data_IF_977536424366
#
_entry.id   IF_977536424366
#
_cell.length_a   1.000
_cell.length_b   1.000
_cell.length_c   1.000
_cell.angle_alpha   90.00
_cell.angle_beta   90.00
_cell.angle_gamma   90.00
#
_symmetry.space_group_name_H-M   'P 1'
#
loop_
_entity.id
_entity.type
_entity.pdbx_description
1 polymer ?
#
# COMPACT_ATOMS: atom_id res chain seq x y z
N UNK A 1 2.01 -0.58 -21.78
CA UNK A 1 2.53 -1.87 -22.28
C UNK A 1 2.20 -1.71 -23.95
N UNK A 2 3.03 -1.52 -24.63
CA UNK A 2 2.89 -1.66 -26.09
C UNK A 2 3.47 -3.20 -26.23
N UNK A 3 2.60 -3.78 -27.40
CA UNK A 3 3.04 -5.30 -27.74
C UNK A 3 4.52 -5.36 -28.00
N UNK A 4 5.27 -4.98 -28.16
CA UNK A 4 6.36 -4.57 -28.80
C UNK A 4 7.42 -5.24 -27.43
N UNK A 5 7.49 -4.90 -26.58
CA UNK A 5 7.99 -5.02 -24.92
C UNK A 5 7.56 -6.11 -24.41
N UNK A 6 6.67 -7.22 -24.76
CA UNK A 6 6.28 -7.99 -24.34
C UNK A 6 7.23 -9.10 -24.39
N UNK A 7 7.43 -10.21 -23.62
CA UNK A 7 8.49 -10.87 -24.08
C UNK A 7 7.36 -12.72 -23.41
N UNK A 8 6.45 -12.97 -22.91
CA UNK A 8 5.84 -14.11 -22.58
C UNK A 8 4.48 -13.05 -21.99
N UNK A 9 3.39 -13.98 -22.57
CA UNK A 9 2.06 -13.58 -21.53
C UNK A 9 1.61 -14.86 -21.04
N UNK A 10 1.55 -14.55 -19.87
CA UNK A 10 1.35 -16.13 -18.83
C UNK A 10 -0.06 -15.68 -18.23
N UNK A 11 -0.85 -16.73 -18.71
CA UNK A 11 -2.63 -16.34 -18.26
C UNK A 11 -3.11 -17.66 -16.94
N UNK A 12 -3.29 -17.54 -15.87
CA UNK A 12 -3.48 -17.76 -14.57
C UNK A 12 -5.07 -17.77 -14.49
N UNK A 13 -5.18 -18.99 -13.50
CA UNK A 13 -6.98 -19.42 -13.47
C UNK A 13 -7.66 -20.21 -14.58
N UNK A 14 -8.67 -21.17 -14.35
CA UNK A 14 -9.17 -21.90 -15.29
C UNK A 14 -10.31 -21.08 -15.61
N UNK A 15 -10.43 -20.19 -16.04
CA UNK A 15 -11.31 -19.25 -16.60
C UNK A 15 -10.63 -18.99 -17.89
N UNK A 16 -9.17 -18.43 -17.37
CA UNK A 16 -8.05 -18.74 -18.83
C UNK A 16 -7.86 -19.57 -20.01
N UNK A 17 -8.88 -20.68 -19.63
CA UNK A 17 -9.31 -21.91 -20.73
C UNK A 17 -9.81 -21.34 -21.68
N UNK A 18 -10.71 -20.86 -21.36
CA UNK A 18 -11.94 -19.93 -22.31
C UNK A 18 -11.45 -19.67 -23.64
N UNK A 19 -11.98 -20.35 -25.00
CA UNK A 19 -11.39 -19.76 -26.14
C UNK A 19 -11.90 -18.36 -26.52
N UNK A 20 -12.83 -17.92 -25.99
CA UNK A 20 -12.81 -16.58 -26.07
C UNK A 20 -12.11 -15.84 -25.23
N UNK A 21 -11.87 -16.28 -23.99
CA UNK A 21 -10.93 -15.38 -23.03
C UNK A 21 -9.20 -15.26 -23.91
N UNK A 22 -8.78 -16.42 -24.09
CA UNK A 22 -7.67 -16.51 -25.00
C UNK A 22 -7.42 -15.94 -26.21
N UNK A 23 -8.71 -15.33 -27.27
CA UNK A 23 -8.80 -14.51 -28.28
C UNK A 23 -8.51 -13.22 -28.04
N UNK A 24 -9.16 -12.97 -26.85
CA UNK A 24 -9.02 -11.24 -26.63
C UNK A 24 -7.78 -10.67 -25.77
N UNK A 25 -7.06 -11.81 -25.46
CA UNK A 25 -5.69 -11.84 -24.79
C UNK A 25 -4.91 -11.88 -25.88
N UNK A 26 -4.85 -12.09 -27.01
CA UNK A 26 -4.44 -12.48 -28.48
C UNK A 26 -4.84 -11.16 -29.22
N UNK A 27 -5.83 -10.66 -29.33
CA UNK A 27 -5.97 -9.46 -29.93
C UNK A 27 -5.40 -7.84 -28.89
N UNK A 28 -5.93 -8.17 -27.77
CA UNK A 28 -5.11 -7.10 -27.11
C UNK A 28 -3.41 -6.80 -27.21
N UNK A 29 -2.68 -8.39 -26.63
CA UNK A 29 -1.12 -8.39 -26.75
C UNK A 29 -0.63 -8.74 -27.54
N UNK A 30 -1.13 -8.96 -28.80
CA UNK A 30 -0.62 -9.21 -30.35
C UNK A 30 0.30 -10.78 -30.15
N UNK A 31 -0.02 -11.22 -28.75
CA UNK A 31 0.85 -12.86 -28.40
C UNK A 31 -0.06 -13.64 -28.04
N UNK A 32 0.01 -15.14 -28.36
CA UNK A 32 -0.22 -15.96 -27.29
C UNK A 32 0.06 -16.39 -26.00
N UNK A 33 -0.96 -16.69 -25.20
CA UNK A 33 -0.86 -16.92 -24.15
C UNK A 33 -0.14 -18.03 -24.07
N UNK A 34 1.04 -18.30 -23.30
CA UNK A 34 2.00 -19.42 -22.76
C UNK A 34 1.34 -20.51 -22.15
N UNK A 35 1.66 -21.59 -22.76
CA UNK A 35 1.55 -23.25 -22.37
C UNK A 35 2.37 -23.72 -21.54
N UNK A 36 3.22 -22.80 -20.82
CA UNK A 36 4.54 -23.66 -20.10
C UNK A 36 4.02 -23.88 -18.77
N UNK A 37 3.14 -22.95 -18.08
CA UNK A 37 3.16 -23.04 -17.03
C UNK A 37 1.16 -23.84 -16.91
N UNK A 38 0.74 -24.60 -15.52
CA UNK A 38 -0.49 -25.09 -16.00
C UNK A 38 -1.30 -23.56 -15.29
N UNK A 39 -2.23 -23.44 -15.87
CA UNK A 39 -2.99 -21.94 -15.27
C UNK A 39 -4.17 -21.92 -13.77
N UNK A 40 -3.84 -23.34 -12.90
CA UNK A 40 -5.15 -23.87 -11.80
C UNK A 40 -3.71 -23.88 -10.73
N UNK A 41 -2.61 -24.26 -11.28
CA UNK A 41 -1.45 -24.61 -10.67
C UNK A 41 -0.43 -24.03 -10.08
N UNK A 42 0.30 -23.51 -11.18
CA UNK A 42 1.07 -21.92 -11.43
C UNK A 42 1.33 -21.52 -10.14
N UNK A 43 0.32 -20.98 -9.45
CA UNK A 43 0.18 -20.02 -8.02
C UNK A 43 0.64 -20.75 -6.50
N UNK A 44 0.23 -22.06 -6.90
CA UNK A 44 0.31 -22.82 -5.48
C UNK A 44 2.15 -23.55 -5.53
N UNK A 45 2.35 -23.69 -7.33
CA UNK A 45 3.75 -24.10 -7.28
C UNK A 45 4.63 -23.21 -6.96
N UNK A 46 4.38 -21.70 -7.28
CA UNK A 46 5.23 -20.27 -6.89
C UNK A 46 5.73 -20.01 -5.54
N UNK A 47 4.19 -20.23 -4.85
CA UNK A 47 3.99 -20.82 -3.55
C UNK A 47 4.94 -21.18 -2.60
N UNK A 48 4.76 -22.35 -2.90
CA UNK A 48 6.02 -23.57 -2.59
C UNK A 48 7.21 -23.02 -3.00
N UNK A 49 7.69 -22.65 -4.25
CA UNK A 49 9.01 -22.29 -4.41
C UNK A 49 9.37 -20.74 -3.21
N UNK A 50 8.83 -20.29 -2.94
CA UNK A 50 8.61 -19.12 -1.86
C UNK A 50 9.00 -19.54 -0.51
N UNK A 51 8.34 -20.69 -0.33
CA UNK A 51 8.26 -21.05 1.07
C UNK A 51 9.39 -21.95 1.08
N UNK A 52 9.81 -22.62 0.32
CA UNK A 52 11.29 -23.29 0.06
C UNK A 52 12.44 -22.37 0.35
N UNK A 53 12.18 -21.13 -0.05
CA UNK A 53 13.15 -20.44 0.07
C UNK A 53 13.63 -19.62 1.56
N UNK A 54 12.35 -19.92 2.21
CA UNK A 54 12.53 -19.52 3.64
C UNK A 54 13.45 -20.72 4.51
N UNK A 55 13.30 -21.64 3.73
CA UNK A 55 14.43 -23.07 4.60
C UNK A 55 15.98 -23.07 3.96
N UNK A 56 15.60 -23.14 2.93
CA UNK A 56 17.25 -22.70 2.26
C UNK A 56 17.89 -21.51 1.93
N UNK A 57 19.19 -22.03 1.66
CA UNK A 57 20.16 -20.82 1.36
C UNK A 57 19.63 -20.03 -0.46
N UNK A 58 19.21 -20.58 -0.77
CA UNK A 58 18.32 -19.80 -1.96
C UNK A 58 17.76 -18.81 -1.81
N UNK A 59 18.53 -17.34 -2.06
CA UNK A 59 17.29 -15.97 -1.95
C UNK A 59 16.91 -15.75 -3.35
N UNK A 60 15.52 -15.67 -3.19
CA UNK A 60 14.93 -15.09 -4.24
C UNK A 60 14.25 -14.04 -3.39
N UNK A 61 14.16 -12.76 -4.29
CA UNK A 61 14.28 -11.56 -3.82
C UNK A 61 13.00 -11.10 -4.50
N UNK A 62 11.65 -10.88 -3.79
CA UNK A 62 10.64 -10.73 -4.00
C UNK A 62 10.25 -9.26 -3.86
N UNK A 63 10.15 -8.61 -5.19
CA UNK A 63 10.15 -6.81 -4.86
C UNK A 63 8.42 -6.63 -5.32
N UNK A 64 7.90 -6.84 -4.72
CA UNK A 64 6.19 -5.92 -4.28
C UNK A 64 5.93 -4.80 -4.61
N UNK A 65 4.90 -4.39 -5.06
CA UNK A 65 4.47 -3.18 -4.91
C UNK A 65 2.91 -2.81 -4.19
N UNK A 66 3.26 -1.64 -3.94
CA UNK A 66 1.76 -0.57 -3.37
C UNK A 66 0.66 -0.80 -4.32
N UNK A 67 -0.57 -1.17 -4.55
CA UNK A 67 -1.40 -1.30 -5.13
C UNK A 67 -2.73 -0.05 -5.19
N UNK A 68 -2.15 0.34 -4.23
CA UNK A 68 -2.77 1.54 -4.51
C UNK A 68 -2.17 3.01 -3.82
N UNK A 69 -2.30 4.48 -3.85
CA UNK A 69 -1.95 5.26 -3.40
C UNK A 69 -2.40 6.04 -2.12
N UNK A 70 -1.32 5.91 -1.11
CA UNK A 70 -1.60 5.78 0.17
C UNK A 70 -1.77 7.22 0.84
N UNK A 71 -2.61 7.88 1.45
CA UNK A 71 -2.72 9.22 1.75
C UNK A 71 -2.79 9.70 2.73
N UNK A 72 -2.25 11.18 3.46
CA UNK A 72 -2.37 11.78 4.64
C UNK A 72 -3.66 12.72 4.61
N UNK A 73 -4.63 12.90 5.10
CA UNK A 73 -5.86 13.84 5.29
C UNK A 73 -5.10 15.32 6.10
N UNK A 74 -5.43 16.73 5.88
CA UNK A 74 -4.97 17.98 6.21
C UNK A 74 -6.32 18.09 6.53
N UNK A 75 -6.36 18.70 7.81
CA UNK A 75 -7.75 19.88 8.92
C UNK A 75 -8.36 20.33 7.77
N UNK A 76 -8.00 20.76 6.64
CA UNK A 76 -8.54 21.01 5.94
C UNK A 76 -9.29 20.30 4.55
N UNK A 77 -9.77 19.21 4.74
CA UNK A 77 -10.08 18.63 3.65
C UNK A 77 -9.72 17.62 2.63
N UNK A 78 -8.03 18.29 2.52
CA UNK A 78 -7.36 17.87 1.39
C UNK A 78 -6.60 16.78 1.80
N UNK A 79 -5.75 16.29 0.84
CA UNK A 79 -4.65 14.74 1.04
C UNK A 79 -3.91 15.48 0.29
N UNK A 80 -2.57 14.50 0.95
CA UNK A 80 -0.98 14.40 0.84
C UNK A 80 -0.88 13.05 0.17
N UNK A 81 -0.03 12.90 -0.66
CA UNK A 81 0.21 11.74 -1.30
C UNK A 81 1.31 11.16 -0.20
N UNK A 82 1.68 9.94 0.81
CA UNK A 82 2.63 9.55 1.16
C UNK A 82 3.18 8.52 0.31
N UNK A 83 2.31 7.44 -0.17
CA UNK A 83 2.99 6.77 -1.11
C UNK A 83 2.24 6.38 -2.25
N UNK A 84 2.97 6.87 -3.04
CA UNK A 84 2.62 6.44 -5.15
C UNK A 84 1.86 4.52 -5.02
N UNK A 85 0.86 4.56 -5.83
CA UNK A 85 0.32 3.28 -6.44
C UNK A 85 1.92 2.91 -7.31
N UNK A 86 1.91 1.77 -6.87
CA UNK A 86 3.25 1.20 -7.87
C UNK A 86 4.52 1.77 -7.06
N UNK A 87 4.90 1.82 -6.18
CA UNK A 87 6.11 2.11 -5.06
C UNK A 87 6.54 0.53 -4.78
N UNK A 88 8.12 0.23 -4.74
CA UNK A 88 7.95 -0.67 -4.47
C UNK A 88 8.13 -0.94 -2.62
N UNK A 89 8.00 -2.15 -2.33
CA UNK A 89 7.50 -2.40 -0.84
C UNK A 89 8.90 -2.97 -0.01
N UNK A 90 9.99 -2.90 0.96
CA UNK A 90 9.10 -2.49 1.93
C UNK A 90 9.16 -0.57 1.05
N UNK A 91 8.76 0.26 2.10
CA UNK A 91 8.59 1.80 2.09
C UNK A 91 8.54 2.17 3.35
N UNK A 92 9.21 3.56 3.96
CA UNK A 92 8.98 4.24 4.82
C UNK A 92 8.90 5.67 4.31
N UNK A 93 8.37 6.66 5.45
CA UNK A 93 8.38 8.43 5.32
C UNK A 93 8.19 8.93 6.73
N UNK A 94 8.35 9.65 7.49
CA UNK A 94 8.58 10.54 8.38
C UNK A 94 7.78 11.91 8.22
N UNK A 95 7.34 12.88 8.65
CA UNK A 95 6.67 13.72 8.29
C UNK A 95 5.74 14.34 9.81
N UNK A 96 5.25 15.46 9.91
CA UNK A 96 5.04 16.32 11.15
C UNK A 96 3.69 16.89 10.80
N UNK A 97 2.45 16.40 12.13
CA UNK A 97 1.22 16.58 11.38
C UNK A 97 1.15 18.01 12.61
N UNK A 98 0.38 19.28 11.94
CA UNK A 98 -0.34 20.34 12.93
C UNK A 98 -0.79 19.82 13.90
N UNK A 99 -1.35 20.28 15.07
CA UNK A 99 -2.27 20.96 15.79
C UNK A 99 -3.86 21.34 14.72
N UNK A 100 -4.75 20.58 14.65
CA UNK A 100 -6.30 21.49 14.49
C UNK A 100 -6.44 22.40 15.50
N UNK A 101 -8.06 21.99 15.13
CA UNK A 101 -9.17 23.02 15.91
C UNK A 101 -8.94 22.62 17.43
N UNK A 102 -9.01 23.48 18.45
CA UNK A 102 -9.07 23.08 19.73
C UNK A 102 -7.57 22.27 20.17
N UNK A 103 -6.40 22.76 19.44
CA UNK A 103 -5.06 22.20 19.51
C UNK A 103 -5.29 20.50 19.52
N UNK A 104 -6.16 19.59 19.09
CA UNK A 104 -5.85 18.48 18.78
C UNK A 104 -4.93 18.27 17.71
N UNK A 105 -4.44 16.85 17.83
CA UNK A 105 -3.14 16.10 16.85
C UNK A 105 -4.56 15.39 16.05
N UNK A 106 -4.49 15.24 14.97
CA UNK A 106 -5.14 13.70 14.14
C UNK A 106 -4.43 13.79 12.91
N UNK A 107 -4.28 12.21 13.28
CA UNK A 107 -3.57 12.06 12.01
C UNK A 107 -4.34 10.86 11.17
N UNK A 108 -5.34 11.27 9.97
CA UNK A 108 -6.08 10.51 9.23
C UNK A 108 -5.15 9.81 8.15
N UNK A 109 -5.52 8.57 7.75
CA UNK A 109 -4.83 8.42 6.62
C UNK A 109 -5.91 7.39 5.41
N UNK A 110 -5.80 7.67 4.08
CA UNK A 110 -6.39 7.04 3.15
C UNK A 110 -5.52 6.26 1.72
N UNK A 111 -6.91 5.64 1.53
CA UNK A 111 -6.47 4.89 0.07
C UNK A 111 -6.99 5.53 -0.80
N UNK A 112 -6.20 5.87 -2.00
CA UNK A 112 -7.03 6.16 -3.21
C UNK A 112 -6.44 7.27 -4.17
N UNK A 113 -6.56 7.61 -5.00
CA UNK A 113 -5.60 9.13 -5.98
C UNK A 113 -6.66 10.15 -5.40
N UNK A 114 -7.58 10.73 -5.20
CA UNK A 114 -8.65 11.98 -5.04
C UNK A 114 -8.09 12.63 -4.26
N UNK A 115 -7.54 14.33 -3.98
CA UNK A 115 -7.45 15.18 -3.75
C UNK A 115 -8.34 15.58 -2.50
N UNK A 116 -9.02 15.17 -2.48
CA UNK A 116 -9.41 15.91 -1.19
C UNK A 116 -9.95 14.04 -0.42
N UNK A 117 -10.24 14.14 0.85
CA UNK A 117 -10.62 12.92 1.44
C UNK A 117 -12.01 12.76 1.36
N UNK A 118 -13.12 12.73 0.52
CA UNK A 118 -14.28 11.95 0.41
C UNK A 118 -14.28 11.57 -0.39
N UNK A 119 -13.05 11.86 -1.92
CA UNK A 119 -12.89 10.86 -2.41
C UNK A 119 -11.92 9.43 -2.45
N UNK A 120 -11.67 9.20 -1.22
CA UNK A 120 -10.85 8.51 -0.84
C UNK A 120 -11.67 7.41 -0.15
N UNK A 121 -10.92 5.90 -0.22
CA UNK A 121 -10.88 5.08 0.72
C UNK A 121 -10.63 5.94 2.44
N UNK A 122 -11.11 5.78 3.56
CA UNK A 122 -10.65 5.75 4.60
C UNK A 122 -10.04 4.81 4.95
N UNK A 123 -8.72 4.97 5.88
CA UNK A 123 -8.02 3.30 6.31
C UNK A 123 -7.79 3.81 8.04
N UNK A 124 -7.28 4.48 8.85
CA UNK A 124 -7.70 4.33 9.61
C UNK A 124 -7.01 6.11 10.37
N UNK A 125 -7.15 6.38 11.32
CA UNK A 125 -7.01 7.83 12.30
C UNK A 125 -6.18 7.40 13.56
N UNK A 126 -5.12 8.47 13.86
CA UNK A 126 -4.67 8.53 15.22
C UNK A 126 -4.65 9.91 15.62
N UNK A 127 -5.45 9.77 16.50
CA UNK A 127 -5.50 11.35 17.32
C UNK A 127 -4.91 11.44 18.87
N UNK A 128 -4.15 12.42 19.28
CA UNK A 128 -3.95 12.28 20.19
C UNK A 128 -4.84 13.58 21.04
N UNK A 129 -5.83 13.36 21.79
CA UNK A 129 -6.59 14.58 22.87
C UNK A 129 -6.09 16.06 22.79
N UNK A 130 -6.70 17.12 23.07
CA UNK A 130 -5.89 18.82 23.34
C UNK A 130 -5.52 18.27 24.56
N UNK A 131 -4.49 18.99 24.67
CA UNK A 131 -3.31 19.27 26.07
C UNK A 131 -3.52 21.01 26.64
N UNK A 132 -3.93 21.19 27.96
CA UNK A 132 -3.70 22.19 28.61
C UNK A 132 -2.31 22.71 28.43
N UNK A 133 -2.03 23.62 27.80
CA UNK A 133 -0.73 24.30 27.29
C UNK A 133 -0.93 25.30 26.73
N UNK A 134 -0.47 26.43 26.35
CA UNK A 134 -0.41 27.51 25.26
C UNK A 134 0.41 27.05 24.03
N UNK A 135 1.52 26.32 24.11
CA UNK A 135 1.96 25.70 23.10
C UNK A 135 1.48 24.80 22.48
N UNK A 136 0.41 24.03 22.87
CA UNK A 136 -0.38 23.13 22.27
C UNK A 136 -0.50 23.68 20.59
N UNK A 137 -1.48 24.46 20.48
CA UNK A 137 -1.85 25.07 19.36
C UNK A 137 -0.76 25.45 18.38
N UNK A 138 0.18 25.00 19.05
CA UNK A 138 1.80 25.18 17.31
C UNK A 138 2.14 23.96 17.64
N UNK A 139 1.99 22.91 18.38
CA UNK A 139 2.69 21.57 18.10
C UNK A 139 2.65 20.78 16.90
N UNK A 140 3.01 20.06 16.89
CA UNK A 140 3.59 19.08 15.72
C UNK A 140 3.84 17.89 16.26
N UNK A 141 3.14 17.14 15.92
CA UNK A 141 3.37 15.63 15.94
C UNK A 141 4.12 15.06 15.11
N UNK A 142 5.16 14.30 15.31
CA UNK A 142 5.88 13.78 14.71
C UNK A 142 5.47 12.13 14.32
N UNK A 143 5.58 12.10 13.00
CA UNK A 143 3.88 10.47 12.35
C UNK A 143 5.92 9.67 11.50
N UNK A 144 5.65 8.52 11.53
CA UNK A 144 6.12 7.84 10.82
C UNK A 144 5.29 6.68 10.35
N UNK A 145 5.33 6.44 9.15
CA UNK A 145 4.57 5.54 8.36
C UNK A 145 5.28 4.24 7.66
N UNK A 146 5.35 3.18 8.07
CA UNK A 146 5.96 2.00 7.54
C UNK A 146 5.10 1.33 6.58
N UNK A 147 5.31 0.55 5.60
CA UNK A 147 5.01 -0.45 4.75
C UNK A 147 5.89 -1.90 4.85
N UNK A 148 5.83 -2.97 5.01
CA UNK A 148 6.83 -3.73 4.99
C UNK A 148 6.44 -4.55 3.91
N UNK A 149 7.31 -5.61 3.52
CA UNK A 149 6.95 -6.34 1.96
C UNK A 149 6.21 -7.43 2.33
N UNK A 150 5.38 -7.98 3.37
CA UNK A 150 4.53 -8.36 3.04
C UNK A 150 2.93 -7.33 3.14
N UNK A 151 2.95 -6.00 3.24
CA UNK A 151 1.87 -5.70 2.91
C UNK A 151 0.87 -5.05 4.37
N UNK A 152 1.94 -4.71 5.28
CA UNK A 152 1.74 -4.50 6.79
C UNK A 152 2.02 -3.04 6.78
N UNK A 153 1.05 -2.45 6.80
CA UNK A 153 1.59 -0.19 7.60
C UNK A 153 0.97 -0.27 9.20
N UNK A 154 2.27 -0.11 9.66
CA UNK A 154 2.34 0.49 10.53
C UNK A 154 2.63 2.25 10.86
N UNK A 155 1.97 2.55 11.77
CA UNK A 155 1.82 4.03 12.03
C UNK A 155 2.22 3.87 13.16
N UNK A 156 3.07 5.05 13.53
CA UNK A 156 3.80 5.49 14.70
C UNK A 156 4.01 6.94 15.27
N UNK A 157 3.32 7.04 16.16
CA UNK A 157 2.62 9.22 16.21
C UNK A 157 3.46 9.34 17.44
N UNK A 158 4.16 10.30 17.62
CA UNK A 158 4.51 10.83 19.05
C UNK A 158 4.27 12.15 19.42
N UNK A 159 3.60 12.69 20.40
CA UNK A 159 2.90 13.96 20.65
C UNK A 159 4.20 14.83 21.29
N UNK A 160 4.47 15.81 20.41
CA UNK A 160 5.62 16.41 21.05
C UNK A 160 5.96 17.14 22.70
N UNK A 161 4.81 17.87 23.10
CA UNK A 161 4.77 18.28 24.26
C UNK A 161 4.76 17.17 25.71
N UNK A 162 3.49 15.84 25.40
CA UNK A 162 3.05 15.02 26.23
C UNK A 162 4.20 14.26 26.37
N UNK A 163 4.97 13.72 25.40
CA UNK A 163 5.77 12.70 24.80
C UNK A 163 5.07 11.77 24.55
N UNK A 164 4.06 11.51 24.59
CA UNK A 164 2.78 10.20 24.47
C UNK A 164 3.59 9.65 22.96
N UNK A 165 3.35 8.47 22.79
CA UNK A 165 3.79 7.73 21.67
C UNK A 165 2.18 7.03 21.43
N UNK A 166 1.99 6.99 20.29
CA UNK A 166 0.61 5.75 19.87
C UNK A 166 1.15 4.90 18.46
N UNK A 167 0.51 3.86 18.10
CA UNK A 167 0.84 3.21 17.16
C UNK A 167 -0.03 2.33 17.16
N UNK A 168 -0.18 2.27 15.22
CA UNK A 168 -1.00 1.63 14.34
C UNK A 168 -0.45 0.47 13.36
N UNK A 169 -1.09 -0.74 13.58
CA UNK A 169 -0.90 -1.85 12.74
C UNK A 169 -2.04 -1.70 11.49
N UNK A 170 -1.75 -1.87 10.30
CA UNK A 170 -2.97 -1.69 9.25
C UNK A 170 -2.71 -2.70 8.21
N UNK A 171 -3.65 -4.36 8.04
CA UNK A 171 -3.07 -4.92 6.85
C UNK A 171 -3.93 -3.71 5.87
N UNK A 172 -2.75 -3.80 4.55
CA UNK A 172 -3.49 -3.40 3.60
C UNK A 172 -3.74 -4.83 2.32
N UNK A 173 -3.45 -5.83 2.71
CA UNK A 173 -4.34 -6.59 2.16
C UNK A 173 -5.55 -7.41 2.45
N UNK A 174 -6.31 -6.21 1.63
CA UNK A 174 -7.51 -6.21 1.36
C UNK A 174 -8.58 -6.09 0.37
N UNK A 175 -8.66 -6.86 -0.60
CA UNK A 175 -9.60 -7.15 -1.72
C UNK A 175 -9.79 -8.54 -2.07
#
# INVERSE_FOLDING_TARGET
ITSDTLDDVLAVGGQSRSPHVQRALYERFQRRPSNRVHPTEVVALGAAVIADTLHSDRRVQLADILPGTIRVGRADGSTEVLFARGVRLPVETEFEVPAGEGAQIRVRLYRGDAELVDGNTFLAALVFPPVASSAAARARAQVKVRISGDGLMSVVARHPITGEVRELGISLSGG
#
